data_IF_782899192495
#
_entry.id   IF_782899192495
#
_cell.length_a   1.000
_cell.length_b   1.000
_cell.length_c   1.000
_cell.angle_alpha   90.00
_cell.angle_beta   90.00
_cell.angle_gamma   90.00
#
_symmetry.space_group_name_H-M   'P 1'
#
loop_
_entity.id
_entity.type
_entity.pdbx_description
1 polymer ?
#
# COMPACT_ATOMS: atom_id res chain seq x y z
N UNK A 1 -0.51 15.00 -16.02
CA UNK A 1 0.86 15.04 -15.17
C UNK A 1 0.99 15.76 -13.79
N UNK A 2 -0.56 15.53 -13.00
CA UNK A 2 -1.04 16.22 -11.93
C UNK A 2 -1.58 15.23 -10.71
N UNK A 3 -1.16 14.07 -11.22
CA UNK A 3 -1.37 13.08 -9.95
C UNK A 3 -0.03 12.74 -8.67
N UNK A 4 0.88 12.72 -9.56
CA UNK A 4 2.10 11.84 -9.33
C UNK A 4 3.00 13.17 -7.82
N UNK A 5 2.18 14.85 -7.04
CA UNK A 5 2.43 15.38 -6.34
C UNK A 5 1.43 14.91 -5.48
N UNK A 6 0.28 14.58 -5.08
CA UNK A 6 -0.58 14.27 -4.61
C UNK A 6 -0.38 12.98 -3.76
N UNK A 7 -0.01 11.36 -4.82
CA UNK A 7 0.47 10.77 -3.90
C UNK A 7 1.72 10.59 -3.15
N UNK A 8 2.98 11.70 -3.60
CA UNK A 8 3.87 11.93 -3.10
C UNK A 8 3.74 12.28 -1.18
N UNK A 9 3.04 13.30 -1.50
CA UNK A 9 2.08 13.79 -0.09
C UNK A 9 1.56 12.58 0.75
N UNK A 10 0.33 12.07 -0.28
CA UNK A 10 0.01 10.69 0.74
C UNK A 10 0.63 9.93 1.60
N UNK A 11 1.57 9.49 0.69
CA UNK A 11 2.88 8.08 1.10
C UNK A 11 4.06 9.11 2.36
N UNK A 12 4.50 10.29 1.86
CA UNK A 12 5.39 10.74 2.73
C UNK A 12 4.22 10.92 4.24
N UNK A 13 3.27 11.43 4.00
CA UNK A 13 2.43 11.24 5.76
C UNK A 13 2.52 10.09 6.31
N UNK A 14 1.90 8.61 5.66
CA UNK A 14 1.94 7.44 5.85
C UNK A 14 3.41 6.97 6.44
N UNK A 15 4.90 6.86 5.79
CA UNK A 15 5.90 7.13 6.41
C UNK A 15 6.02 7.84 7.60
N UNK A 16 5.58 9.20 7.65
CA UNK A 16 6.00 9.98 9.11
C UNK A 16 5.40 9.19 10.10
N UNK A 17 4.17 8.86 10.18
CA UNK A 17 3.31 7.68 11.25
C UNK A 17 4.35 6.20 11.71
N UNK A 18 4.98 5.96 10.22
CA UNK A 18 5.74 4.78 10.86
C UNK A 18 7.26 5.01 11.14
N UNK A 19 7.57 6.22 11.14
CA UNK A 19 8.67 6.60 11.52
C UNK A 19 8.86 6.35 13.33
N UNK A 20 7.70 6.92 13.66
CA UNK A 20 8.09 6.59 14.83
C UNK A 20 7.98 5.10 15.18
N UNK A 21 7.57 4.43 14.69
CA UNK A 21 7.90 2.98 14.88
C UNK A 21 9.17 2.05 14.37
N UNK A 22 10.35 3.11 13.78
CA UNK A 22 11.62 1.76 13.09
C UNK A 22 10.86 1.16 12.44
N UNK A 23 10.12 1.26 11.17
CA UNK A 23 9.84 0.58 10.04
C UNK A 23 10.73 1.14 8.65
N UNK A 24 11.09 0.08 8.12
CA UNK A 24 11.60 0.29 6.91
C UNK A 24 10.65 0.31 6.18
N UNK A 25 11.19 1.83 5.07
CA UNK A 25 10.11 2.38 4.29
C UNK A 25 9.59 1.67 2.80
N UNK A 26 10.18 0.75 2.39
CA UNK A 26 10.57 0.14 1.05
C UNK A 26 9.22 -0.27 0.67
N UNK A 27 8.62 -0.51 1.94
CA UNK A 27 6.57 -1.06 1.70
C UNK A 27 6.05 0.12 0.73
N UNK A 28 5.89 1.18 1.39
CA UNK A 28 5.27 1.95 0.81
C UNK A 28 5.94 2.94 -0.25
N UNK A 29 6.86 2.84 -0.68
CA UNK A 29 7.68 3.22 -2.07
C UNK A 29 7.17 2.05 -2.79
N UNK A 30 6.66 1.01 -2.75
CA UNK A 30 6.11 0.00 -3.39
C UNK A 30 4.62 0.64 -4.25
N UNK A 31 3.95 0.56 -2.75
CA UNK A 31 2.72 0.95 -2.95
C UNK A 31 2.64 2.39 -3.73
N UNK A 32 2.82 3.10 -3.63
CA UNK A 32 3.04 4.48 -4.67
C UNK A 32 3.28 4.20 -6.01
N UNK A 33 4.52 2.99 -6.24
CA UNK A 33 4.74 2.58 -7.38
C UNK A 33 3.65 1.84 -7.84
N UNK A 34 2.90 1.19 -7.38
CA UNK A 34 1.73 0.25 -8.17
C UNK A 34 0.73 1.47 -8.07
N UNK A 35 -0.13 2.23 -7.39
CA UNK A 35 -0.76 3.24 -7.95
C UNK A 35 -0.47 4.28 -8.93
N UNK A 36 0.56 4.46 -8.93
CA UNK A 36 1.62 5.24 -10.24
C UNK A 36 1.30 4.78 -11.67
N UNK A 37 1.62 3.42 -11.95
CA UNK A 37 1.47 2.54 -12.95
C UNK A 37 0.16 1.35 -12.59
N UNK A 38 -1.04 2.12 -12.35
CA UNK A 38 -2.15 0.86 -12.60
C UNK A 38 -2.65 0.93 -13.93
N UNK A 39 -1.90 1.83 -14.91
CA UNK A 39 -2.15 1.52 -16.58
C UNK A 39 -1.36 0.07 -16.93
N UNK A 40 -0.45 -0.07 -16.34
CA UNK A 40 0.43 -1.28 -16.59
C UNK A 40 0.13 -2.61 -15.65
N UNK A 41 -0.46 -3.19 -16.30
CA UNK A 41 -1.10 -4.43 -15.08
C UNK A 41 0.45 -5.48 -15.15
N UNK A 42 1.37 -5.77 -15.79
CA UNK A 42 2.48 -6.24 -15.59
C UNK A 42 3.48 -6.11 -14.75
N UNK A 43 3.62 -4.75 -14.44
CA UNK A 43 4.04 -4.05 -13.68
C UNK A 43 3.72 -3.96 -11.90
N UNK A 44 2.57 -3.91 -12.27
CA UNK A 44 1.59 -3.73 -10.89
C UNK A 44 1.80 -5.13 -10.34
N UNK A 45 1.65 -6.01 -11.50
CA UNK A 45 1.47 -7.88 -10.86
C UNK A 45 2.83 -7.89 -9.93
N UNK A 46 4.23 -7.48 -10.27
CA UNK A 46 5.45 -7.35 -9.90
C UNK A 46 5.44 -7.15 -8.74
N UNK A 47 5.26 -5.80 -8.57
CA UNK A 47 4.98 -5.01 -7.31
C UNK A 47 4.37 -5.54 -6.45
N UNK A 48 3.20 -6.01 -6.41
CA UNK A 48 2.48 -6.86 -5.92
C UNK A 48 2.76 -7.92 -5.16
N UNK A 49 3.57 -9.10 -6.38
CA UNK A 49 4.36 -10.10 -5.62
C UNK A 49 4.96 -9.45 -4.43
N UNK A 50 5.81 -8.65 -4.80
CA UNK A 50 7.17 -8.08 -4.02
C UNK A 50 6.79 -7.54 -2.30
N UNK A 51 5.72 -6.89 -2.66
CA UNK A 51 5.12 -6.57 -1.36
C UNK A 51 4.55 -8.05 -0.74
N UNK A 52 3.46 -9.03 -1.73
CA UNK A 52 3.50 -10.40 -0.59
C UNK A 52 4.89 -10.90 0.16
N UNK A 53 6.21 -10.71 -0.31
CA UNK A 53 7.21 -10.99 0.16
C UNK A 53 7.36 -10.05 1.79
N UNK A 54 6.90 -8.92 1.73
CA UNK A 54 6.95 -8.31 3.06
C UNK A 54 6.23 -8.85 4.08
N UNK A 55 6.09 -8.87 5.27
CA UNK A 55 5.47 -9.29 6.53
C UNK A 55 4.98 -7.93 7.00
N UNK A 56 3.24 -7.96 7.28
CA UNK A 56 2.96 -6.64 8.30
C UNK A 56 3.15 -7.11 9.35
N UNK A 57 3.55 -6.70 10.40
CA UNK A 57 3.84 -7.12 11.62
C UNK A 57 2.28 -6.15 12.81
N UNK A 58 1.99 -5.86 12.37
CA UNK A 58 0.15 -5.77 12.19
C UNK A 58 -1.02 -6.56 12.48
N UNK A 59 -0.86 -7.30 11.34
CA UNK A 59 -2.06 -8.47 11.31
C UNK A 59 -1.27 -9.93 11.39
N UNK A 60 -0.12 -9.69 11.29
CA UNK A 60 0.79 -11.39 11.63
C UNK A 60 0.83 -11.79 10.29
N UNK A 61 0.61 -11.09 8.60
CA UNK A 61 0.51 -11.85 7.69
C UNK A 61 0.88 -10.72 6.67
N UNK A 62 1.64 -11.04 5.52
CA UNK A 62 2.21 -10.68 3.99
C UNK A 62 1.17 -9.61 4.15
N UNK A 63 2.17 -8.51 3.54
CA UNK A 63 1.34 -6.94 3.25
C UNK A 63 0.40 -7.04 2.47
N UNK A 64 0.34 -7.94 1.16
CA UNK A 64 -0.40 -8.21 0.45
C UNK A 64 -0.83 -9.96 0.05
N UNK A 65 -2.02 -10.40 0.20
CA UNK A 65 -1.85 -11.95 0.05
C UNK A 65 -2.03 -12.54 -1.43
N UNK A 66 -2.10 -13.39 -1.80
CA UNK A 66 -2.11 -13.88 -3.40
C UNK A 66 -3.56 -13.46 -3.69
N UNK A 67 -4.44 -13.88 -2.77
CA UNK A 67 -6.06 -13.80 -2.86
C UNK A 67 -6.39 -11.97 -3.20
N UNK A 68 -5.91 -11.35 -2.19
CA UNK A 68 -5.98 -9.62 -2.64
C UNK A 68 -5.14 -9.53 -4.17
N UNK A 69 -3.89 -9.66 -4.53
CA UNK A 69 -3.42 -9.52 -5.31
C UNK A 69 -3.63 -10.32 -6.58
N UNK A 70 -4.15 -11.20 -6.49
CA UNK A 70 -5.13 -11.46 -7.70
C UNK A 70 -6.44 -11.01 -8.24
N UNK A 71 -7.21 -10.41 -7.02
CA UNK A 71 -8.20 -9.49 -6.98
C UNK A 71 -7.93 -8.60 -7.57
N UNK A 72 -6.86 -7.40 -7.21
CA UNK A 72 -6.42 -6.19 -8.06
C UNK A 72 -6.19 -6.56 -9.31
N UNK A 73 -5.17 -7.61 -9.99
CA UNK A 73 -4.72 -7.74 -11.08
C UNK A 73 -5.75 -8.38 -12.24
N UNK A 74 -6.89 -8.89 -11.59
CA UNK A 74 -8.13 -9.35 -12.29
C UNK A 74 -8.89 -7.93 -12.47
N UNK A 75 -8.95 -7.47 -12.20
CA UNK A 75 -9.66 -5.83 -11.56
C UNK A 75 -9.11 -4.90 -12.99
N UNK A 76 -7.31 -5.03 -12.73
CA UNK A 76 -6.74 -4.38 -14.06
C UNK A 76 -6.51 -4.48 -15.37
N UNK A 77 -7.28 -5.93 -15.50
CA UNK A 77 -7.19 -6.52 -16.64
C UNK A 77 -8.86 -6.40 -16.93
N UNK A 78 -9.48 -6.18 -16.28
CA UNK A 78 -11.04 -5.74 -16.19
C UNK A 78 -10.96 -4.30 -16.72
N UNK A 79 -10.36 -3.71 -16.67
CA UNK A 79 -9.77 -1.91 -16.57
C UNK A 79 -10.41 -1.37 -15.96
N UNK A 80 -11.13 -2.06 -14.47
CA UNK A 80 -11.65 -1.16 -13.80
C UNK A 80 -10.30 -0.49 -12.51
N UNK A 81 -9.98 0.44 -13.12
CA UNK A 81 -8.92 1.18 -12.01
C UNK A 81 -9.27 1.62 -10.99
N UNK A 82 -10.45 2.34 -10.85
CA UNK A 82 -10.76 2.77 -9.55
C UNK A 82 -11.14 1.91 -8.16
N UNK A 83 -11.74 0.34 -8.56
CA UNK A 83 -11.78 -0.72 -7.98
C UNK A 83 -10.36 -1.80 -7.45
N UNK A 84 -9.56 -1.56 -8.33
CA UNK A 84 -8.03 -1.58 -8.33
C UNK A 84 -7.52 -0.60 -7.22
N UNK A 85 -7.62 0.39 -6.96
CA UNK A 85 -6.96 1.29 -6.57
C UNK A 85 -7.52 1.82 -5.08
N UNK A 86 -8.63 1.32 -5.27
CA UNK A 86 -9.37 0.80 -3.92
C UNK A 86 -8.95 -0.21 -2.92
N UNK A 87 -8.40 -1.21 -3.31
CA UNK A 87 -8.11 -2.34 -3.17
C UNK A 87 -6.37 -2.16 -2.28
N UNK A 88 -6.04 -1.19 -3.73
CA UNK A 88 -4.44 -1.00 -2.84
C UNK A 88 -4.95 0.03 -1.73
N UNK A 89 -5.38 0.61 -1.48
CA UNK A 89 -5.67 1.83 -0.54
C UNK A 89 -6.25 0.86 0.68
N UNK A 90 -7.12 0.36 0.74
CA UNK A 90 -7.27 -0.49 1.74
C UNK A 90 -6.43 -1.31 2.15
N UNK A 91 -5.26 -1.98 1.23
CA UNK A 91 -3.91 -3.03 2.23
C UNK A 91 -3.04 -1.48 2.75
N UNK A 92 -2.95 -0.70 2.09
CA UNK A 92 -2.05 0.47 2.32
C UNK A 92 -2.52 1.07 3.68
N UNK A 93 -3.95 1.11 3.50
CA UNK A 93 -4.34 1.67 5.51
C UNK A 93 -4.50 0.91 6.57
N UNK A 94 -4.41 -0.74 6.14
CA UNK A 94 -4.30 -1.81 6.94
C UNK A 94 -2.38 -2.07 7.56
N UNK A 95 -1.45 -1.48 6.46
CA UNK A 95 -0.29 -1.56 6.85
C UNK A 95 0.30 -0.71 7.55
N UNK A 96 -0.23 1.01 7.50
CA UNK A 96 -0.18 2.27 7.76
C UNK A 96 -1.13 2.78 7.81
N UNK A 97 -1.72 2.61 9.14
CA UNK A 97 -3.24 3.25 9.33
C UNK A 97 -2.93 4.80 9.19
N UNK A 98 -3.27 5.76 9.20
CA UNK A 98 -2.97 7.52 9.10
C UNK A 98 -3.03 7.87 10.88
N UNK A 99 -3.47 6.84 12.00
CA UNK A 99 -3.51 7.27 13.27
C UNK A 99 -2.99 5.82 13.60
N UNK A 100 -1.80 6.02 13.84
CA UNK A 100 -1.83 4.83 14.96
C UNK A 100 -2.44 5.03 16.36
N UNK A 101 -2.76 3.91 16.93
CA UNK A 101 -2.89 3.72 18.07
C UNK A 101 -2.18 5.15 18.87
N UNK A 102 -2.18 5.99 19.49
CA UNK A 102 -1.71 7.18 20.49
C UNK A 102 -1.71 6.06 21.47
N UNK A 103 -0.02 5.76 22.22
CA UNK A 103 0.32 5.17 22.86
C UNK A 103 -0.87 5.93 24.14
N UNK A 104 -1.51 4.96 25.15
CA UNK A 104 -2.16 5.42 26.28
C UNK A 104 -1.64 6.24 26.87
N UNK A 105 -2.22 7.56 27.13
CA UNK A 105 -2.13 9.13 27.53
C UNK A 105 -1.91 8.22 29.26
N UNK A 106 -0.44 7.52 30.00
CA UNK A 106 -0.73 7.22 31.15
C UNK A 106 -1.00 8.43 31.88
N UNK A 107 -1.97 7.82 32.78
CA UNK A 107 -2.83 9.14 33.91
C UNK A 107 -1.60 8.67 35.00
#
# INVERSE_FOLDING_TARGET
>A
MADEPALDAKYEGLRRGLRSRRRDDHALDLFRRAEANLADVRQVDRILLELGRFYNPLTNRPIVDLATRRSIVERLEAGRLDEARQLLDDCVARYAPPDGPAPPAGR
#
